data_IF_623861557920
#
_entry.id   IF_623861557920
#
_cell.length_a   1.000
_cell.length_b   1.000
_cell.length_c   1.000
_cell.angle_alpha   90.00
_cell.angle_beta   90.00
_cell.angle_gamma   90.00
#
_symmetry.space_group_name_H-M   'P 1'
#
loop_
_entity.id
_entity.type
_entity.pdbx_description
1 polymer ?
#
# COMPACT_ATOMS: atom_id res chain seq x y z
N UNK A 1 -0.22 -7.05 19.75
CA UNK A 1 -1.26 -7.30 18.47
C UNK A 1 -0.84 -8.71 18.01
N UNK A 2 -2.01 -9.53 17.91
CA UNK A 2 -1.64 -10.81 17.01
C UNK A 2 -1.92 -10.33 15.23
N UNK A 3 -0.74 -10.19 14.80
CA UNK A 3 -0.48 -10.11 13.52
C UNK A 3 -1.59 -10.27 12.92
N UNK A 4 -1.98 -12.01 12.67
CA UNK A 4 -3.01 -12.43 11.56
C UNK A 4 -4.62 -12.33 11.90
N UNK A 5 -4.91 -12.01 13.36
CA UNK A 5 -6.18 -11.49 13.84
C UNK A 5 -6.15 -10.16 13.20
N UNK A 6 -5.32 -9.46 13.40
CA UNK A 6 -5.79 -8.21 12.69
C UNK A 6 -6.04 -7.84 11.36
N UNK A 7 -5.04 -8.68 10.62
CA UNK A 7 -5.54 -9.12 9.17
C UNK A 7 -6.93 -9.43 8.61
N UNK A 8 -7.14 -10.29 9.72
CA UNK A 8 -8.19 -11.42 9.59
C UNK A 8 -9.44 -9.84 10.23
N UNK A 9 -9.26 -9.49 11.01
CA UNK A 9 -10.30 -8.55 11.37
C UNK A 9 -10.37 -7.24 10.16
N UNK A 10 -9.47 -6.71 10.10
CA UNK A 10 -9.80 -5.45 9.37
C UNK A 10 -10.10 -6.17 7.28
N UNK A 11 -9.99 -7.27 6.87
CA UNK A 11 -10.86 -7.88 6.02
C UNK A 11 -12.25 -8.17 6.07
N UNK A 12 -12.52 -8.59 6.86
CA UNK A 12 -13.38 -9.44 7.32
C UNK A 12 -14.46 -9.10 7.90
N UNK A 13 -14.02 -8.06 9.03
CA UNK A 13 -15.05 -7.46 9.94
C UNK A 13 -14.32 -6.01 9.83
N UNK A 14 -14.32 -4.90 8.57
CA UNK A 14 -13.32 -3.40 8.97
C UNK A 14 -14.19 -2.70 9.59
N UNK A 15 -15.67 -2.64 9.76
CA UNK A 15 -16.26 -1.54 10.57
C UNK A 15 -16.30 -1.32 11.63
N UNK A 16 -15.93 -2.96 12.59
CA UNK A 16 -15.43 -3.12 14.04
C UNK A 16 -14.10 -2.83 14.39
N UNK A 17 -13.11 -3.58 13.31
CA UNK A 17 -11.71 -3.57 13.65
C UNK A 17 -11.02 -1.88 13.33
N UNK A 18 -11.56 -1.12 12.94
CA UNK A 18 -11.34 0.54 12.66
C UNK A 18 -11.79 0.92 13.94
N UNK A 19 -12.74 0.53 14.86
CA UNK A 19 -13.27 1.00 16.49
C UNK A 19 -12.52 0.74 17.17
N UNK A 20 -12.00 -0.49 16.83
CA UNK A 20 -10.70 -1.43 17.94
C UNK A 20 -9.48 -0.64 17.40
N UNK A 21 -9.05 -0.19 16.31
CA UNK A 21 -7.80 0.53 15.87
C UNK A 21 -7.57 1.68 16.47
N UNK A 22 -8.84 2.70 16.21
CA UNK A 22 -9.30 3.98 16.97
C UNK A 22 -9.03 4.03 18.40
N UNK A 23 -9.07 3.33 19.12
CA UNK A 23 -8.94 2.96 20.71
C UNK A 23 -6.93 2.65 20.75
N UNK A 24 -6.39 1.87 19.97
CA UNK A 24 -4.52 1.69 20.47
C UNK A 24 -3.99 2.94 20.47
N UNK A 25 -3.26 2.73 21.59
CA UNK A 25 -2.01 3.70 21.30
C UNK A 25 -0.71 3.77 20.71
N UNK A 26 -0.68 2.67 19.28
CA UNK A 26 0.32 2.26 18.92
C UNK A 26 0.50 3.24 17.95
N UNK A 27 2.30 3.04 18.15
CA UNK A 27 3.17 4.39 17.73
C UNK A 27 3.31 3.72 15.95
N UNK A 28 3.78 5.12 15.20
CA UNK A 28 4.17 4.59 13.98
C UNK A 28 5.75 3.52 13.83
N UNK A 29 6.84 3.79 14.57
CA UNK A 29 7.91 2.57 14.14
C UNK A 29 7.38 1.19 15.06
N UNK A 30 6.29 1.61 15.60
CA UNK A 30 5.77 0.06 16.01
C UNK A 30 5.00 -0.39 15.69
N UNK A 31 4.08 0.16 14.64
CA UNK A 31 3.51 -0.82 13.35
C UNK A 31 4.12 -0.94 12.29
N UNK A 32 5.15 -0.29 12.20
CA UNK A 32 6.18 -0.60 11.32
C UNK A 32 6.55 -1.91 11.20
N UNK A 33 7.27 -1.80 12.53
CA UNK A 33 8.26 -3.48 12.78
C UNK A 33 6.93 -4.37 12.65
N UNK A 34 5.85 -4.31 13.11
CA UNK A 34 5.18 -5.20 13.69
C UNK A 34 3.84 -5.72 12.87
N UNK A 35 3.68 -4.66 11.67
CA UNK A 35 3.10 -4.82 10.57
C UNK A 35 3.24 -4.66 9.25
N UNK A 36 3.91 -3.92 9.24
CA UNK A 36 3.89 -3.15 7.60
C UNK A 36 5.25 -4.11 7.02
N UNK A 37 6.64 -3.94 7.99
CA UNK A 37 7.58 -4.07 7.36
C UNK A 37 7.30 -5.88 6.56
N UNK A 38 6.54 -6.90 7.82
CA UNK A 38 6.00 -7.95 7.34
C UNK A 38 5.19 -8.45 6.39
N UNK A 39 3.92 -7.42 5.92
CA UNK A 39 3.45 -7.70 5.40
C UNK A 39 3.41 -7.36 3.72
N UNK A 40 4.20 -5.99 4.08
CA UNK A 40 4.78 -5.20 2.52
C UNK A 40 5.54 -6.11 1.77
N UNK A 41 6.52 -6.70 2.60
CA UNK A 41 7.41 -8.31 1.65
C UNK A 41 6.75 -9.46 1.27
N UNK A 42 5.32 -9.25 1.48
CA UNK A 42 4.58 -10.42 0.28
C UNK A 42 4.77 -10.30 -0.83
N UNK A 43 4.51 -9.18 -1.81
CA UNK A 43 4.53 -9.23 -2.40
C UNK A 43 5.59 -9.05 -3.65
N UNK A 44 6.74 -8.23 -3.20
CA UNK A 44 7.75 -8.35 -3.78
C UNK A 44 9.00 -9.81 -3.97
N UNK A 45 8.52 -10.77 -2.85
CA UNK A 45 9.16 -11.77 -2.71
C UNK A 45 8.39 -12.74 -3.42
N UNK A 46 7.04 -12.76 -3.98
CA UNK A 46 6.36 -13.58 -4.31
C UNK A 46 6.70 -13.36 -5.87
N UNK A 47 6.84 -12.05 -6.51
CA UNK A 47 7.15 -11.76 -7.60
C UNK A 47 8.41 -12.01 -7.91
N UNK A 48 9.74 -11.90 -7.13
CA UNK A 48 11.01 -12.19 -7.38
C UNK A 48 10.64 -13.85 -7.93
N UNK A 49 10.03 -14.40 -6.75
CA UNK A 49 10.16 -16.05 -7.15
C UNK A 49 9.20 -16.29 -8.71
N UNK A 50 7.96 -15.76 -8.57
CA UNK A 50 7.11 -15.45 -10.02
C UNK A 50 7.93 -15.20 -11.38
N UNK A 51 8.55 -14.40 -11.33
CA UNK A 51 9.36 -14.04 -12.23
C UNK A 51 10.28 -14.80 -12.91
N UNK A 52 10.84 -15.32 -11.86
CA UNK A 52 12.73 -16.07 -12.07
C UNK A 52 11.93 -17.22 -12.20
N UNK A 53 11.21 -18.04 -11.26
CA UNK A 53 10.86 -19.48 -11.44
C UNK A 53 10.37 -19.61 -12.19
N UNK A 54 9.18 -19.12 -12.22
CA UNK A 54 7.87 -19.80 -12.95
C UNK A 54 7.57 -18.78 -14.50
N UNK A 55 8.31 -17.33 -14.40
CA UNK A 55 8.52 -17.01 -15.75
C UNK A 55 6.93 -16.74 -16.44
N UNK A 56 6.55 -15.97 -17.33
CA UNK A 56 5.17 -15.49 -18.04
C UNK A 56 5.76 -15.05 -19.23
N UNK A 57 5.07 -15.91 -20.09
CA UNK A 57 4.75 -16.40 -21.69
C UNK A 57 6.10 -16.60 -22.37
N UNK A 58 6.42 -17.67 -21.29
CA UNK A 58 7.99 -18.74 -21.74
C UNK A 58 9.05 -17.27 -21.43
N UNK A 59 9.29 -16.35 -21.21
CA UNK A 59 10.07 -15.79 -20.61
C UNK A 59 10.46 -15.39 -18.88
N UNK A 60 11.74 -15.46 -18.85
CA UNK A 60 12.36 -15.34 -16.88
C UNK A 60 13.48 -14.26 -16.88
N UNK A 61 12.99 -13.45 -15.56
CA UNK A 61 13.81 -12.52 -15.69
C UNK A 61 15.14 -12.92 -14.52
N UNK A 62 16.33 -12.45 -14.61
CA UNK A 62 17.35 -12.99 -14.04
C UNK A 62 17.06 -13.04 -12.99
N UNK A 63 17.94 -13.72 -11.60
CA UNK A 63 17.48 -13.85 -10.56
C UNK A 63 17.88 -12.15 -9.58
N UNK A 64 19.09 -11.85 -10.31
CA UNK A 64 19.56 -10.62 -9.67
C UNK A 64 18.99 -9.82 -9.80
N UNK A 65 18.34 -9.43 -11.21
CA UNK A 65 17.39 -8.13 -11.60
C UNK A 65 16.39 -8.22 -10.91
N UNK A 66 16.06 -9.86 -10.50
CA UNK A 66 14.26 -10.02 -9.97
C UNK A 66 14.49 -9.19 -8.56
N UNK A 67 15.90 -9.68 -8.03
CA UNK A 67 16.05 -9.08 -6.73
C UNK A 67 16.43 -7.91 -6.34
N UNK A 68 17.32 -7.00 -7.44
CA UNK A 68 17.11 -5.73 -7.25
C UNK A 68 15.95 -5.11 -7.63
N UNK A 69 15.20 -5.47 -8.88
CA UNK A 69 14.10 -5.01 -8.57
C UNK A 69 12.76 -5.02 -7.69
N UNK A 70 12.28 -6.11 -6.64
CA UNK A 70 12.41 -6.63 -5.67
C UNK A 70 12.35 -5.47 -4.52
N UNK A 71 13.87 -5.33 -4.01
CA UNK A 71 14.59 -4.34 -3.00
C UNK A 71 13.89 -3.17 -3.08
N UNK A 72 14.23 -2.54 -4.19
CA UNK A 72 13.73 -0.83 -4.59
C UNK A 72 12.07 -1.31 -4.55
N UNK A 73 11.27 -1.94 -5.11
CA UNK A 73 9.71 -2.44 -4.70
C UNK A 73 9.25 -2.46 -3.39
N UNK A 74 10.10 -2.51 -2.41
CA UNK A 74 9.39 -3.23 -1.56
C UNK A 74 9.95 -1.15 -0.82
N UNK A 75 10.99 -1.05 -0.74
CA UNK A 75 11.50 0.17 -0.16
C UNK A 75 10.89 1.19 -0.46
N UNK A 76 9.98 1.15 -2.15
CA UNK A 76 9.40 2.47 -2.29
C UNK A 76 7.60 1.77 -1.52
N UNK A 77 7.31 0.59 -1.52
CA UNK A 77 5.86 0.81 -1.07
C UNK A 77 6.42 1.12 -0.02
N UNK A 78 7.28 0.63 1.54
CA UNK A 78 7.90 1.36 2.91
C UNK A 78 7.09 3.35 2.68
N UNK A 79 8.05 3.55 2.22
CA UNK A 79 7.74 4.92 1.97
C UNK A 79 6.46 5.47 1.41
N UNK A 80 5.68 4.76 0.49
CA UNK A 80 4.75 4.86 0.04
C UNK A 80 3.68 4.96 0.76
N UNK A 81 3.49 4.24 2.15
CA UNK A 81 2.47 3.72 3.00
C UNK A 81 2.58 5.38 4.22
N UNK A 82 4.18 5.89 4.09
CA UNK A 82 4.22 7.04 5.26
C UNK A 82 3.81 8.11 4.06
N UNK A 83 3.88 8.50 2.86
CA UNK A 83 3.65 9.39 1.64
C UNK A 83 2.49 9.37 1.82
N UNK A 84 1.08 8.30 2.04
CA UNK A 84 -0.44 8.19 1.42
C UNK A 84 -1.14 8.87 3.11
N UNK A 85 0.00 8.51 4.05
CA UNK A 85 -0.27 9.08 5.72
C UNK A 85 -0.06 10.46 5.68
N UNK A 86 0.98 11.09 5.55
CA UNK A 86 0.91 12.31 5.17
C UNK A 86 0.06 12.92 4.36
N UNK A 87 -0.28 12.77 3.11
CA UNK A 87 -1.38 12.83 2.73
C UNK A 87 -2.69 12.87 3.04
N UNK A 88 -2.83 11.73 3.91
CA UNK A 88 -4.26 11.55 4.74
C UNK A 88 -4.26 13.22 5.99
N UNK A 89 -3.56 13.27 6.69
CA UNK A 89 -3.30 14.14 7.44
C UNK A 89 -3.36 15.67 7.17
N UNK A 90 -2.56 15.70 5.82
CA UNK A 90 -2.57 17.07 5.20
C UNK A 90 -4.18 17.57 4.99
N UNK A 91 -4.71 16.13 4.36
CA UNK A 91 -6.12 16.78 3.84
C UNK A 91 -7.14 16.63 5.07
N UNK A 92 -6.75 16.21 6.30
CA UNK A 92 -7.67 16.14 7.03
C UNK A 92 -8.84 17.42 7.30
N UNK A 93 -8.04 18.88 7.84
CA UNK A 93 -8.53 19.53 7.92
C UNK A 93 -9.59 20.15 6.82
N UNK A 94 -9.61 20.18 5.02
CA UNK A 94 -10.18 20.33 4.04
C UNK A 94 -12.22 19.58 4.21
N UNK A 95 -11.65 18.22 5.01
CA UNK A 95 -13.01 17.48 5.40
C UNK A 95 -13.41 17.65 6.92
N UNK A 96 -12.85 18.15 7.76
CA UNK A 96 -13.50 18.83 8.77
C UNK A 96 -12.99 17.71 9.57
N UNK A 97 -12.27 17.15 9.12
CA UNK A 97 -11.14 15.97 10.19
C UNK A 97 -10.09 16.57 11.36
N UNK A 98 -9.40 15.78 12.05
CA UNK A 98 -8.64 16.17 13.24
C UNK A 98 -7.53 15.68 12.76
N UNK A 99 -5.98 16.74 12.72
CA UNK A 99 -4.92 16.19 12.15
C UNK A 99 -4.13 15.48 13.15
N UNK A 100 -4.05 14.17 12.85
CA UNK A 100 -3.20 13.44 13.46
C UNK A 100 -2.35 12.22 12.81
N UNK A 101 -1.21 12.71 12.76
CA UNK A 101 0.16 11.63 11.90
C UNK A 101 -0.09 9.87 12.21
N UNK A 102 -0.22 9.63 13.52
CA UNK A 102 -0.59 8.45 14.07
C UNK A 102 -1.40 7.89 13.74
N UNK A 103 -3.11 8.39 13.12
CA UNK A 103 -4.43 7.80 13.09
C UNK A 103 -4.33 7.86 11.46
N UNK A 104 -3.40 9.17 10.73
CA UNK A 104 -3.27 8.77 9.82
C UNK A 104 -2.60 7.98 9.23
N UNK A 105 -1.50 7.31 9.51
CA UNK A 105 -0.50 6.11 9.24
C UNK A 105 -1.54 5.00 9.63
N UNK A 106 -2.24 4.58 10.42
CA UNK A 106 -2.87 3.63 10.90
C UNK A 106 -4.08 3.64 9.97
N UNK A 107 -4.90 4.36 9.03
CA UNK A 107 -5.28 4.66 7.95
C UNK A 107 -5.10 3.76 6.72
N UNK A 108 -3.42 4.78 6.19
CA UNK A 108 -2.38 4.28 5.39
C UNK A 108 -2.45 2.90 5.55
N UNK A 109 -1.66 2.32 6.23
CA UNK A 109 -1.39 1.03 6.71
C UNK A 109 -1.90 0.03 6.48
N UNK A 110 -3.23 -0.22 7.50
CA UNK A 110 -4.51 -0.99 7.37
C UNK A 110 -5.53 -0.89 6.18
N UNK A 111 -5.43 0.30 5.16
CA UNK A 111 -6.23 0.16 3.90
C UNK A 111 -5.35 -0.61 2.59
N UNK A 112 -3.54 -0.74 2.92
CA UNK A 112 -2.98 -1.19 2.30
C UNK A 112 -3.04 -3.06 2.20
N UNK A 113 -3.48 -3.46 3.30
CA UNK A 113 -3.56 -5.02 3.75
C UNK A 113 -4.18 -5.29 2.61
N UNK A 114 -5.34 -5.33 1.88
CA UNK A 114 -5.86 -6.13 0.94
C UNK A 114 -4.56 -6.63 -0.25
N UNK A 115 -4.00 -5.67 -0.93
CA UNK A 115 -3.01 -5.55 -1.62
C UNK A 115 -1.77 -6.40 -1.20
N UNK A 116 -1.11 -6.26 -0.36
CA UNK A 116 -0.38 -7.11 0.41
C UNK A 116 -0.84 -8.25 0.32
N UNK A 117 -1.77 -8.96 1.28
CA UNK A 117 -2.17 -10.34 0.55
C UNK A 117 -2.57 -11.07 -0.58
N UNK A 118 -3.06 -10.35 -1.07
CA UNK A 118 -2.75 -10.87 -2.80
C UNK A 118 -1.85 -10.50 -3.26
N UNK A 119 -0.79 -10.12 -2.73
CA UNK A 119 0.51 -10.03 -3.26
C UNK A 119 1.35 -10.93 -3.83
N UNK A 120 0.69 -12.45 -2.38
CA UNK A 120 1.27 -13.67 -2.71
C UNK A 120 0.42 -14.08 -4.22
N UNK A 121 -0.25 -13.84 -4.70
CA UNK A 121 -0.89 -14.33 -6.19
C UNK A 121 0.43 -13.95 -7.14
N UNK A 122 1.28 -12.86 -6.90
CA UNK A 122 2.54 -12.76 -7.92
C UNK A 122 3.46 -14.04 -8.47
N UNK A 123 3.16 -14.81 -7.12
CA UNK A 123 4.25 -16.31 -7.25
C UNK A 123 4.11 -17.12 -8.67
N UNK A 124 2.79 -16.56 -9.20
CA UNK A 124 1.90 -17.09 -10.83
C UNK A 124 1.48 -15.93 -11.39
N UNK A 125 2.76 -15.31 -12.25
CA UNK A 125 2.31 -14.32 -12.57
C UNK A 125 0.82 -13.87 -13.63
N UNK A 126 0.67 -15.07 -13.77
CA UNK A 126 -0.43 -15.00 -14.78
C UNK A 126 -1.44 -14.81 -13.74
N UNK A 127 -1.48 -14.90 -12.68
CA UNK A 127 -2.52 -14.68 -11.76
C UNK A 127 -2.69 -12.72 -11.19
N UNK A 128 -1.49 -11.94 -11.83
CA UNK A 128 -1.52 -10.56 -11.70
C UNK A 128 -2.75 -9.82 -12.06
N UNK A 129 -3.93 -9.85 -13.00
CA UNK A 129 -4.71 -9.37 -13.28
C UNK A 129 -6.05 -9.47 -11.61
N UNK A 130 -5.86 -10.85 -11.16
CA UNK A 130 -6.61 -10.77 -9.90
C UNK A 130 -6.38 -9.57 -8.61
N UNK A 131 -4.93 -8.98 -8.72
CA UNK A 131 -4.08 -7.94 -7.72
C UNK A 131 -5.60 -6.95 -7.83
N UNK A 132 -6.47 -6.50 -8.87
CA UNK A 132 -7.65 -5.56 -8.80
C UNK A 132 -8.42 -5.99 -7.70
N UNK A 133 -8.42 -6.54 -7.10
CA UNK A 133 -8.98 -7.19 -5.63
C UNK A 133 -8.64 -6.16 -4.34
N UNK A 134 -7.30 -6.17 -4.54
CA UNK A 134 -7.07 -5.00 -3.69
C UNK A 134 -7.77 -3.65 -3.68
N UNK A 135 -8.21 -3.44 -5.06
CA UNK A 135 -9.07 -2.40 -4.68
C UNK A 135 -10.28 -2.17 -3.20
N UNK A 136 -10.12 -3.23 -2.77
CA UNK A 136 -10.77 -3.67 -1.48
C UNK A 136 -10.31 -2.56 -0.72
N UNK A 137 -9.45 -2.03 -0.82
CA UNK A 137 -8.31 -1.00 0.08
C UNK A 137 -8.94 0.68 0.00
N UNK A 138 -9.37 0.20 -0.94
CA UNK A 138 -9.86 1.69 -0.93
C UNK A 138 -11.48 2.22 -0.49
N UNK A 139 -12.20 0.79 -0.29
CA UNK A 139 -13.26 0.55 0.79
C UNK A 139 -12.72 0.49 2.16
N UNK A 140 -11.95 0.07 2.36
CA UNK A 140 -11.17 0.33 3.70
C UNK A 140 -11.01 1.70 4.39
N UNK A 141 -9.88 2.42 3.46
CA UNK A 141 -9.93 3.73 3.46
C UNK A 141 -11.23 4.04 3.94
N UNK A 142 -12.34 4.37 2.99
CA UNK A 142 -13.35 4.92 3.15
C UNK A 142 -14.35 4.84 4.71
N UNK A 143 -13.58 3.46 5.18
CA UNK A 143 -14.52 3.48 5.94
C UNK A 143 -13.70 3.75 8.03
N UNK A 144 -12.21 4.08 7.33
CA UNK A 144 -11.07 4.15 8.23
C UNK A 144 -10.97 5.64 8.53
N UNK A 145 -11.18 6.14 7.02
CA UNK A 145 -11.10 8.11 7.79
C UNK A 145 -12.00 8.90 8.29
N UNK A 146 -13.19 8.38 8.57
CA UNK A 146 -14.42 9.14 9.90
C UNK A 146 -13.76 8.46 11.03
N UNK A 147 -13.60 7.35 11.22
CA UNK A 147 -13.26 6.92 12.38
C UNK A 147 -11.73 7.17 13.05
N UNK A 148 -10.93 7.32 12.13
CA UNK A 148 -9.46 7.65 13.09
C UNK A 148 -9.33 9.00 12.91
N UNK A 149 -9.52 9.86 11.72
CA UNK A 149 -9.13 11.69 11.12
C UNK A 149 -10.62 12.47 12.03
N UNK A 150 -11.51 11.33 12.62
CA UNK A 150 -12.95 12.15 13.01
C UNK A 150 -13.41 12.89 12.16
N UNK A 151 -13.68 12.75 10.69
CA UNK A 151 -14.23 13.19 9.95
C UNK A 151 -15.43 12.62 9.84
N UNK A 152 -16.57 14.03 9.33
CA UNK A 152 -17.76 13.64 9.33
C UNK A 152 -18.15 12.38 8.17
N UNK A 153 -19.07 11.56 8.59
CA UNK A 153 -19.39 10.26 7.75
C UNK A 153 -19.71 11.29 6.50
N UNK A 154 -20.33 12.32 5.97
CA UNK A 154 -21.32 12.54 4.44
C UNK A 154 -19.76 13.07 4.18
N UNK A 155 -18.86 13.26 4.56
CA UNK A 155 -17.51 13.20 3.58
C UNK A 155 -16.62 12.68 3.17
N UNK A 156 -16.80 11.64 3.81
CA UNK A 156 -15.81 10.24 3.80
C UNK A 156 -15.40 9.96 2.18
N UNK A 157 -16.50 10.11 1.83
CA UNK A 157 -16.45 9.58 0.00
C UNK A 157 -15.73 11.08 -0.75
N UNK A 158 -15.42 12.15 -0.43
CA UNK A 158 -15.18 13.15 -1.07
C UNK A 158 -13.73 13.04 -0.41
N UNK A 159 -13.17 12.81 0.63
CA UNK A 159 -12.17 12.89 1.52
C UNK A 159 -11.34 11.53 0.65
N UNK A 160 -12.07 10.34 0.70
CA UNK A 160 -11.46 9.36 -0.03
C UNK A 160 -10.97 9.24 -1.67
N UNK A 161 -11.60 10.27 -2.26
CA UNK A 161 -11.31 10.55 -3.42
C UNK A 161 -10.35 11.45 -3.64
N UNK A 162 -10.03 12.59 -2.70
CA UNK A 162 -9.34 13.40 -2.31
C UNK A 162 -7.76 12.77 -2.58
N UNK A 163 -7.95 12.37 -1.42
CA UNK A 163 -6.48 10.93 -0.83
C UNK A 163 -6.11 10.13 -1.86
N UNK A 164 -6.71 9.61 -2.73
CA UNK A 164 -6.40 8.83 -4.01
C UNK A 164 -5.86 9.81 -5.14
N UNK A 165 -6.84 10.48 -5.38
CA UNK A 165 -5.63 11.36 -6.75
C UNK A 165 -4.78 11.94 -6.07
N UNK A 166 -4.76 12.90 -4.77
CA UNK A 166 -3.70 13.26 -4.39
C UNK A 166 -2.22 11.89 -4.89
N UNK A 167 -2.54 10.95 -4.20
CA UNK A 167 -1.60 10.18 -4.11
C UNK A 167 -1.18 9.89 -5.20
N UNK A 168 -2.04 9.60 -6.52
CA UNK A 168 -1.82 9.46 -7.86
C UNK A 168 -1.00 10.43 -8.37
N UNK A 169 -1.46 11.72 -7.92
CA UNK A 169 -0.82 12.54 -8.92
C UNK A 169 0.65 12.72 -8.33
N UNK A 170 0.96 12.67 -6.99
CA UNK A 170 2.06 12.39 -6.77
C UNK A 170 3.02 11.45 -6.90
N UNK A 171 2.44 10.21 -7.08
CA UNK A 171 2.96 8.83 -7.68
C UNK A 171 3.49 9.20 -9.23
N UNK A 172 3.35 9.91 -10.17
CA UNK A 172 3.14 10.06 -11.31
C UNK A 172 4.34 11.16 -11.63
N UNK A 173 3.81 12.13 -11.20
CA UNK A 173 5.45 13.24 -10.82
C UNK A 173 6.56 12.35 -10.28
N UNK A 174 6.37 11.32 -9.41
CA UNK A 174 7.41 10.99 -8.87
C UNK A 174 8.32 10.21 -9.89
N UNK A 175 7.19 9.43 -10.65
CA UNK A 175 7.34 8.60 -11.80
C UNK A 175 8.14 9.44 -13.07
N UNK A 176 8.26 10.58 -13.50
CA UNK A 176 7.86 11.15 -14.16
C UNK A 176 9.60 11.86 -13.74
N UNK A 177 9.86 12.31 -12.78
CA UNK A 177 11.14 12.55 -12.50
C UNK A 177 12.22 11.44 -12.21
N UNK A 178 11.75 10.47 -11.55
CA UNK A 178 12.75 9.19 -11.79
C UNK A 178 12.70 8.91 -13.20
N UNK A 179 12.25 8.85 -14.20
CA UNK A 179 12.46 8.61 -15.80
C UNK A 179 13.53 9.85 -16.08
N UNK A 180 13.64 10.71 -15.47
CA UNK A 180 14.79 11.82 -16.21
C UNK A 180 16.40 11.63 -15.47
N UNK A 181 16.45 10.39 -14.84
CA UNK A 181 17.47 10.10 -13.97
C UNK A 181 17.63 8.24 -14.56
N UNK A 182 16.95 7.73 -14.73
CA UNK A 182 17.13 6.71 -15.50
C UNK A 182 17.39 6.43 -17.04
N UNK A 183 18.49 6.48 -17.32
CA UNK A 183 19.61 6.08 -18.57
C UNK A 183 18.84 4.83 -18.89
N UNK A 184 18.19 4.50 -20.43
CA UNK A 184 17.89 3.15 -20.35
C UNK A 184 19.32 2.73 -21.91
N UNK A 185 19.67 1.52 -21.25
CA UNK A 185 20.90 1.06 -22.53
C UNK A 185 20.11 1.04 -23.60
N UNK A 186 20.81 1.84 -24.46
CA UNK A 186 20.84 1.98 -26.15
C UNK A 186 20.54 0.29 -26.46
N UNK A 187 19.59 0.30 -27.60
CA UNK A 187 19.53 -1.30 -27.78
C UNK A 187 21.26 -1.23 -28.82
N UNK A 188 22.16 -2.35 -28.25
CA UNK A 188 23.23 -2.56 -29.33
C UNK A 188 22.52 -3.12 -30.62
N UNK A 189 22.50 -2.21 -31.41
CA UNK A 189 22.54 -2.76 -33.26
C UNK A 189 23.33 -3.65 -33.55
N UNK A 190 23.11 -4.33 -34.02
CA UNK A 190 24.16 -5.79 -34.38
C UNK A 190 24.74 -5.00 -35.56
#
# INVERSE_FOLDING_TARGET
MNLIERVQGILLKPKQEWQTIAGETTTIPELYKTYVIILAAIGPVASIIGMSLVGFGGFRIPIASSLASGVVSYILTLVGVYILALIIDALAPTFSGVKNINQAFKVAAYSYTPGWILGVLLIIPAFSPLMILGLYGLYLLYLGLPVLMKSPQEKSLGYTVAVVVAAVVIFVVIGFISRAFITYPTPMMP
#
